data_IF_377896984630
#
_entry.id   IF_377896984630
#
_cell.length_a   1.000
_cell.length_b   1.000
_cell.length_c   1.000
_cell.angle_alpha   90.00
_cell.angle_beta   90.00
_cell.angle_gamma   90.00
#
_symmetry.space_group_name_H-M   'P 1'
#
loop_
_entity.id
_entity.type
_entity.pdbx_description
1 polymer ?
#
# COMPACT_ATOMS: atom_id res chain seq x y z
N UNK A 1 -9.37 -4.14 4.67
CA UNK A 1 -9.43 -4.62 3.08
C UNK A 1 -11.01 -5.93 3.17
N UNK A 2 -10.87 -5.70 1.90
CA UNK A 2 -11.95 -6.47 0.87
C UNK A 2 -11.25 -7.31 -0.82
N UNK A 3 -11.19 -7.96 -0.69
CA UNK A 3 -10.68 -8.28 -1.68
C UNK A 3 -11.89 -9.89 -2.67
N UNK A 4 -11.66 -9.10 -4.01
CA UNK A 4 -12.77 -9.73 -4.64
C UNK A 4 -11.91 -10.68 -5.55
N UNK A 5 -11.58 -11.54 -6.11
CA UNK A 5 -11.25 -12.42 -7.53
C UNK A 5 -11.89 -12.98 -8.41
N UNK A 6 -12.10 -12.06 -9.38
CA UNK A 6 -13.10 -12.73 -10.30
C UNK A 6 -12.18 -13.66 -11.57
N UNK A 7 -12.50 -14.73 -12.11
CA UNK A 7 -11.78 -15.49 -13.40
C UNK A 7 -12.24 -14.88 -14.49
N UNK A 8 -12.13 -14.17 -15.11
CA UNK A 8 -12.79 -13.02 -16.71
C UNK A 8 -12.51 -14.47 -17.83
N UNK A 9 -11.07 -14.73 -17.99
CA UNK A 9 -10.91 -16.03 -19.24
C UNK A 9 -10.21 -17.21 -18.34
N UNK A 10 -9.37 -18.38 -19.14
CA UNK A 10 -8.74 -19.24 -18.87
C UNK A 10 -7.27 -18.82 -18.49
N UNK A 11 -6.84 -17.43 -19.06
CA UNK A 11 -5.44 -16.88 -19.08
C UNK A 11 -5.58 -15.53 -18.04
N UNK A 12 -6.97 -15.17 -17.59
CA UNK A 12 -6.84 -13.81 -17.40
C UNK A 12 -7.82 -13.77 -15.68
N UNK A 13 -7.42 -13.11 -14.73
CA UNK A 13 -8.00 -12.95 -13.56
C UNK A 13 -7.89 -11.84 -13.49
N UNK A 14 -8.98 -10.94 -12.85
CA UNK A 14 -9.62 -9.52 -12.87
C UNK A 14 -9.51 -9.67 -10.92
N UNK A 15 -8.48 -8.99 -10.23
CA UNK A 15 -9.05 -8.82 -8.81
C UNK A 15 -9.36 -7.67 -8.67
N UNK A 16 -10.16 -7.23 -7.74
CA UNK A 16 -10.76 -5.87 -7.37
C UNK A 16 -10.63 -5.96 -5.54
N UNK A 17 -10.18 -5.03 -5.12
CA UNK A 17 -9.71 -4.89 -3.75
C UNK A 17 -9.94 -3.09 -3.49
N UNK A 18 -10.85 -3.34 -2.40
CA UNK A 18 -11.14 -2.25 -1.37
C UNK A 18 -10.29 -2.10 -0.36
N UNK A 19 -9.76 -0.67 -0.36
CA UNK A 19 -8.58 -0.64 0.60
C UNK A 19 -9.37 0.78 1.82
N UNK A 20 -9.83 0.32 2.80
CA UNK A 20 -10.66 1.18 3.39
C UNK A 20 -9.19 2.21 4.10
N UNK A 21 -9.37 3.58 4.09
CA UNK A 21 -8.77 4.37 4.58
C UNK A 21 -8.31 4.15 5.93
N UNK A 22 -8.71 3.82 6.73
CA UNK A 22 -8.29 3.00 8.40
C UNK A 22 -6.61 2.15 8.11
N UNK A 23 -6.63 1.42 7.01
CA UNK A 23 -5.37 0.26 6.75
C UNK A 23 -4.94 1.20 6.18
N UNK A 24 -4.75 2.45 5.44
CA UNK A 24 -4.07 3.11 5.05
C UNK A 24 -2.99 4.19 5.74
N UNK A 25 -3.92 4.65 7.34
CA UNK A 25 -3.32 5.63 8.27
C UNK A 25 -2.77 5.00 8.83
N UNK A 26 -3.09 3.43 9.14
CA UNK A 26 -2.24 2.60 9.80
C UNK A 26 -1.21 2.10 9.54
N UNK A 27 -0.92 1.94 7.98
CA UNK A 27 0.72 1.98 7.20
C UNK A 27 0.87 3.20 7.45
N UNK A 28 0.52 4.12 7.20
CA UNK A 28 1.20 5.43 7.46
C UNK A 28 1.89 5.52 8.97
N UNK A 29 1.07 5.41 10.01
CA UNK A 29 1.70 5.02 10.83
C UNK A 29 2.96 4.61 11.62
N UNK A 30 2.87 3.12 11.03
CA UNK A 30 3.73 2.56 10.92
C UNK A 30 5.59 3.06 10.37
N UNK A 31 4.94 3.48 9.29
CA UNK A 31 6.04 4.08 8.26
C UNK A 31 6.33 5.36 8.77
N UNK A 32 5.70 6.06 9.19
CA UNK A 32 6.55 7.03 9.58
C UNK A 32 6.90 6.80 11.02
N UNK A 33 6.67 5.88 12.14
CA UNK A 33 7.22 5.73 13.07
C UNK A 33 8.37 5.26 13.03
N UNK A 34 8.73 4.80 11.79
CA UNK A 34 9.99 3.79 11.60
C UNK A 34 11.53 4.76 11.12
N UNK A 35 10.35 5.62 9.98
CA UNK A 35 10.96 7.16 9.46
C UNK A 35 11.66 7.59 10.50
N UNK A 36 10.76 7.99 11.69
CA UNK A 36 10.99 8.88 12.85
C UNK A 36 12.25 8.56 13.47
N UNK A 37 12.80 7.09 13.44
CA UNK A 37 13.90 6.49 14.01
C UNK A 37 15.20 6.22 13.08
N UNK A 38 14.91 6.81 12.05
CA UNK A 38 16.05 6.73 11.14
C UNK A 38 16.59 8.21 11.07
N UNK A 39 15.34 9.33 10.39
CA UNK A 39 15.81 10.12 10.07
C UNK A 39 16.49 11.25 11.36
N UNK A 40 17.73 12.61 10.56
CA UNK A 40 18.10 13.60 10.94
C UNK A 40 17.04 14.72 10.29
N UNK A 41 16.28 15.26 11.04
CA UNK A 41 15.70 16.72 11.08
C UNK A 41 16.29 17.56 11.56
N UNK A 42 17.02 18.61 11.21
CA UNK A 42 17.54 19.92 12.19
C UNK A 42 16.54 20.38 13.07
N UNK A 43 17.46 21.00 14.11
CA UNK A 43 16.74 20.68 15.46
C UNK A 43 16.08 19.58 16.35
N UNK A 44 16.56 18.57 16.19
CA UNK A 44 15.58 17.16 16.71
C UNK A 44 17.51 16.41 16.52
N UNK A 45 17.49 15.78 17.65
CA UNK A 45 18.39 14.76 17.70
C UNK A 45 18.02 13.25 17.00
N UNK A 46 19.01 12.51 16.20
CA UNK A 46 18.51 11.17 15.38
C UNK A 46 17.85 10.29 16.04
N UNK A 47 16.52 10.13 15.92
CA UNK A 47 15.51 8.74 15.96
C UNK A 47 14.49 9.65 17.16
N UNK A 48 15.39 10.79 17.50
CA UNK A 48 13.69 11.78 18.40
C UNK A 48 13.05 12.61 17.83
N UNK A 49 12.79 12.63 16.44
CA UNK A 49 11.67 13.47 16.05
C UNK A 49 10.72 12.96 16.01
N UNK A 50 9.48 13.94 16.49
CA UNK A 50 8.41 13.63 16.23
C UNK A 50 7.54 13.48 15.30
N UNK A 51 6.82 12.00 15.52
CA UNK A 51 5.58 11.64 14.15
C UNK A 51 5.00 12.83 13.67
N UNK A 52 4.50 14.03 14.27
CA UNK A 52 3.83 14.76 13.60
C UNK A 52 4.42 15.51 12.66
N UNK A 53 5.79 16.33 13.01
CA UNK A 53 6.82 16.95 12.33
C UNK A 53 7.48 16.25 10.76
N UNK A 54 7.58 14.92 10.50
CA UNK A 54 7.91 14.16 10.24
C UNK A 54 6.22 13.81 8.93
N UNK A 55 5.52 13.68 9.87
CA UNK A 55 3.90 13.82 8.67
C UNK A 55 4.16 15.16 8.12
N UNK A 56 4.23 16.61 8.39
CA UNK A 56 4.21 17.55 7.84
C UNK A 56 5.19 17.71 6.43
N UNK A 57 6.57 16.99 6.87
CA UNK A 57 7.71 17.18 5.66
C UNK A 57 7.91 15.85 4.49
N UNK A 58 6.84 14.71 4.95
CA UNK A 58 6.98 13.73 4.43
C UNK A 58 5.69 12.80 4.12
N UNK A 59 4.60 13.96 4.88
CA UNK A 59 2.88 13.47 4.34
C UNK A 59 3.13 12.86 3.04
N UNK A 60 2.78 13.40 1.69
CA UNK A 60 2.81 13.27 0.63
C UNK A 60 3.80 11.88 0.13
N UNK A 61 4.88 11.75 0.67
CA UNK A 61 6.02 10.76 0.44
C UNK A 61 5.17 8.93 0.58
N UNK A 62 4.73 10.16 2.33
CA UNK A 62 4.71 8.57 3.11
C UNK A 62 3.49 7.86 2.77
N UNK A 63 2.34 8.93 2.54
CA UNK A 63 0.89 8.51 1.77
C UNK A 63 1.46 7.75 0.37
N UNK A 64 2.38 7.94 -0.37
CA UNK A 64 2.52 7.17 -1.95
C UNK A 64 3.36 5.97 -1.43
N UNK A 65 3.65 6.09 -0.51
CA UNK A 65 4.53 4.51 -0.07
C UNK A 65 3.39 3.84 0.28
N UNK A 66 2.76 4.16 1.62
CA UNK A 66 2.03 3.43 2.07
C UNK A 66 0.75 2.96 1.32
N UNK A 67 0.58 3.78 0.05
CA UNK A 67 -0.65 3.06 -0.78
C UNK A 67 0.54 1.94 -2.01
N UNK A 68 1.63 2.64 -2.10
CA UNK A 68 2.34 1.44 -3.26
C UNK A 68 2.12 -0.13 -2.39
N UNK A 69 2.68 -0.12 -0.46
CA UNK A 69 3.00 -0.96 -0.43
C UNK A 69 1.71 -1.83 0.14
N UNK A 70 0.34 -1.10 0.15
CA UNK A 70 -0.77 -1.86 0.11
C UNK A 70 -1.15 -2.41 -1.04
N UNK A 71 -0.83 -1.68 -2.16
CA UNK A 71 -1.47 -2.16 -3.65
C UNK A 71 -0.51 -3.78 -3.46
N UNK A 72 0.57 -3.58 -3.45
CA UNK A 72 2.09 -4.69 -3.21
C UNK A 72 1.56 -6.17 -2.46
N UNK A 73 0.97 -5.85 -1.35
CA UNK A 73 0.37 -6.30 0.11
C UNK A 73 -0.90 -6.90 -1.09
N UNK A 74 -1.68 -6.73 -1.65
CA UNK A 74 -3.51 -7.22 -2.15
C UNK A 74 -2.69 -8.08 -2.98
N UNK A 75 -1.65 -7.80 -3.89
CA UNK A 75 -1.30 -8.46 -4.78
C UNK A 75 -0.88 -9.49 -4.63
N UNK A 76 -0.19 -9.38 -3.94
CA UNK A 76 0.64 -10.96 -2.90
C UNK A 76 -0.46 -11.85 -1.80
N UNK A 77 -1.45 -11.02 -1.56
CA UNK A 77 -2.67 -11.86 -0.98
C UNK A 77 -3.76 -12.51 -2.12
N UNK A 78 -3.65 -11.44 -3.04
CA UNK A 78 -4.94 -12.26 -4.21
C UNK A 78 -3.70 -13.12 -4.96
N UNK A 79 -2.44 -13.14 -4.87
CA UNK A 79 -2.04 -14.33 -5.92
C UNK A 79 -1.73 -15.36 -4.75
N UNK A 80 -1.60 -15.43 -3.42
CA UNK A 80 -1.89 -16.56 -2.45
C UNK A 80 -3.32 -17.20 -2.51
N UNK A 81 -4.68 -16.19 -2.26
CA UNK A 81 -6.18 -16.54 -2.32
C UNK A 81 -6.34 -17.59 -3.50
N UNK A 82 -5.62 -17.23 -5.22
CA UNK A 82 -5.77 -18.23 -5.98
C UNK A 82 -4.87 -19.42 -6.34
N UNK A 83 -3.58 -19.22 -5.25
CA UNK A 83 -3.16 -20.42 -5.05
C UNK A 83 -2.24 -20.26 -6.79
N UNK A 84 -2.15 -19.11 -7.32
CA UNK A 84 -1.26 -19.20 -8.55
C UNK A 84 -0.07 -18.77 -8.47
N UNK A 85 0.85 -20.16 -8.89
CA UNK A 85 2.18 -20.30 -8.74
C UNK A 85 3.28 -18.67 -9.65
N UNK A 86 3.79 -18.59 -8.82
CA UNK A 86 4.83 -17.07 -9.58
C UNK A 86 5.08 -17.86 -11.01
N UNK A 87 5.16 -19.18 -11.11
CA UNK A 87 5.61 -20.05 -12.42
C UNK A 87 4.48 -19.50 -13.30
N UNK A 88 3.44 -19.51 -13.28
CA UNK A 88 2.21 -19.23 -14.10
C UNK A 88 1.78 -17.87 -14.24
N UNK A 89 2.70 -17.21 -13.75
CA UNK A 89 2.32 -15.53 -13.98
C UNK A 89 3.07 -15.15 -15.04
N UNK A 90 2.14 -15.03 -16.19
CA UNK A 90 3.09 -14.53 -17.34
C UNK A 90 2.45 -12.86 -17.55
N UNK A 91 4.05 -12.21 -17.01
CA UNK A 91 3.83 -11.06 -16.77
C UNK A 91 3.55 -9.91 -15.57
N UNK A 92 3.53 -8.56 -15.14
CA UNK A 92 3.31 -7.55 -14.51
C UNK A 92 1.60 -7.55 -13.81
N UNK A 93 1.66 -7.35 -13.05
CA UNK A 93 0.18 -7.11 -12.89
C UNK A 93 -0.20 -5.37 -14.03
N UNK A 94 -1.11 -5.65 -14.39
CA UNK A 94 -1.50 -4.22 -15.23
C UNK A 94 -3.00 -3.52 -14.40
N UNK A 95 -2.95 -2.40 -14.02
CA UNK A 95 -3.93 -1.26 -13.01
C UNK A 95 -5.02 -1.24 -14.32
N UNK A 96 -6.33 -1.86 -14.12
CA UNK A 96 -7.20 -1.58 -14.60
C UNK A 96 -7.83 0.03 -14.87
N UNK A 97 -8.06 0.31 -13.26
CA UNK A 97 -8.59 1.40 -13.09
C UNK A 97 -7.68 1.50 -11.38
N UNK A 98 -8.08 3.05 -11.32
CA UNK A 98 -7.45 3.64 -9.51
C UNK A 98 -8.23 4.84 -9.56
N UNK A 99 -8.84 4.56 -8.59
CA UNK A 99 -10.05 5.61 -8.08
C UNK A 99 -10.05 6.23 -6.70
N UNK A 100 -9.27 7.34 -6.76
CA UNK A 100 -9.09 7.66 -5.23
C UNK A 100 -10.30 8.70 -5.14
N UNK A 101 -11.54 7.71 -3.95
CA UNK A 101 -12.82 8.04 -3.48
C UNK A 101 -12.08 8.89 -2.39
N UNK A 102 -13.20 9.72 -1.90
CA UNK A 102 -12.72 10.58 -0.31
C UNK A 102 -12.94 10.20 0.91
N UNK A 103 -13.41 8.75 0.63
CA UNK A 103 -13.48 7.46 1.85
C UNK A 103 -12.55 6.33 1.44
N UNK A 104 -11.68 6.49 0.69
CA UNK A 104 -10.91 5.05 0.35
C UNK A 104 -10.22 4.98 -0.86
N UNK A 105 -9.48 3.80 -1.60
CA UNK A 105 -8.63 3.41 -3.40
C UNK A 105 -9.72 2.30 -3.61
N UNK A 106 -10.51 2.48 -4.54
CA UNK A 106 -11.10 2.22 -5.38
C UNK A 106 -10.30 1.22 -6.87
#
# INVERSE_FOLDING_TARGET
MNITATKKDTANVLVTAKIENADIEKNINKTAKQLAKTQTVDGFRKGKVPVVIIKKMYGEKLQQEAESEAINEIVQNAKKELDIKDEDVIGDPVFKKFEKVDDGIE
#
